data_IF_052569898080
#
_entry.id   IF_052569898080
#
_cell.length_a   1.000
_cell.length_b   1.000
_cell.length_c   1.000
_cell.angle_alpha   90.00
_cell.angle_beta   90.00
_cell.angle_gamma   90.00
#
_symmetry.space_group_name_H-M   'P 1'
#
loop_
_entity.id
_entity.type
_entity.pdbx_description
1 polymer ?
#
# COMPACT_ATOMS: atom_id res chain seq x y z
N UNK A 1 59.02 -56.38 6.17
CA UNK A 1 58.36 -55.15 5.22
C UNK A 1 57.23 -54.76 5.53
N UNK A 2 56.76 -53.58 6.40
CA UNK A 2 55.88 -52.50 6.68
C UNK A 2 55.25 -51.66 5.46
N UNK A 3 54.14 -52.42 5.22
CA UNK A 3 53.09 -51.58 4.33
C UNK A 3 52.77 -50.32 5.48
N UNK A 4 52.70 -48.93 4.50
CA UNK A 4 52.32 -47.80 5.23
C UNK A 4 51.07 -47.69 3.65
N UNK A 5 50.18 -47.66 4.55
CA UNK A 5 48.58 -46.61 4.08
C UNK A 5 48.62 -45.25 4.27
N UNK A 6 48.74 -44.57 3.13
CA UNK A 6 48.19 -43.08 2.89
C UNK A 6 47.19 -42.86 2.84
N UNK A 7 46.48 -42.19 3.63
CA UNK A 7 45.21 -41.63 3.78
C UNK A 7 44.81 -40.41 2.79
N UNK A 8 44.39 -40.64 2.13
CA UNK A 8 44.21 -39.34 0.99
C UNK A 8 42.68 -38.72 1.86
N UNK A 9 43.16 -37.77 2.00
CA UNK A 9 42.29 -36.52 3.14
C UNK A 9 41.09 -35.57 1.51
N UNK A 10 40.39 -36.44 1.24
CA UNK A 10 39.34 -35.09 0.05
C UNK A 10 38.84 -33.68 0.93
N UNK A 11 39.94 -32.68 0.86
CA UNK A 11 38.82 -31.68 1.39
C UNK A 11 38.11 -31.06 0.32
N UNK A 12 36.72 -31.59 0.42
CA UNK A 12 35.49 -30.67 -0.17
C UNK A 12 35.51 -29.10 0.18
N UNK A 13 35.82 -28.20 -0.33
CA UNK A 13 36.01 -27.28 -0.19
C UNK A 13 34.55 -26.78 -0.48
N UNK A 14 33.65 -26.48 0.31
CA UNK A 14 31.92 -25.65 0.24
C UNK A 14 32.28 -24.12 -0.13
N UNK A 15 31.81 -23.74 -1.14
CA UNK A 15 32.09 -22.61 -2.15
C UNK A 15 30.42 -21.82 -1.58
N UNK A 16 30.74 -21.56 -0.27
CA UNK A 16 29.81 -20.81 -0.23
C UNK A 16 29.69 -19.33 -0.67
N UNK A 17 28.34 -19.68 -1.28
CA UNK A 17 27.95 -18.63 -2.27
C UNK A 17 27.61 -17.41 -1.44
N UNK A 18 28.16 -16.44 -1.24
CA UNK A 18 27.50 -15.45 -0.59
C UNK A 18 26.05 -14.90 -1.63
N UNK A 19 25.36 -15.07 -1.42
CA UNK A 19 23.73 -14.90 -1.81
C UNK A 19 24.31 -13.10 -2.07
N UNK A 20 24.35 -12.35 -3.30
CA UNK A 20 24.89 -10.85 -3.74
C UNK A 20 23.21 -10.79 -2.92
N UNK A 21 22.71 -9.69 -2.56
CA UNK A 21 21.49 -9.18 -2.04
C UNK A 21 21.32 -8.25 -3.56
N UNK A 22 20.30 -9.07 -4.18
CA UNK A 22 19.48 -8.69 -5.71
C UNK A 22 19.58 -7.29 -5.50
N UNK A 23 19.75 -6.29 -6.11
CA UNK A 23 19.78 -4.82 -6.22
C UNK A 23 18.30 -4.64 -5.62
N UNK A 24 18.34 -3.97 -4.36
CA UNK A 24 17.08 -3.99 -4.41
C UNK A 24 16.51 -2.51 -4.49
N UNK A 25 15.36 -2.65 -6.07
CA UNK A 25 14.48 -1.68 -6.48
C UNK A 25 13.58 -1.19 -5.76
N UNK A 26 14.10 -0.70 -4.34
CA UNK A 26 13.13 -0.33 -3.21
C UNK A 26 12.40 1.04 -4.32
N UNK A 27 10.61 0.33 -5.07
CA UNK A 27 10.05 2.00 -5.85
C UNK A 27 10.42 2.61 -4.46
N UNK A 28 10.05 3.77 -4.86
CA UNK A 28 9.90 5.05 -3.76
C UNK A 28 8.56 5.07 -3.99
N UNK A 29 8.04 5.06 -2.15
CA UNK A 29 6.83 4.88 -1.75
C UNK A 29 6.31 6.38 -1.96
N UNK A 30 5.17 7.06 -2.61
CA UNK A 30 4.79 8.00 -2.60
C UNK A 30 3.82 8.51 -1.95
N UNK A 31 3.30 9.58 -0.96
CA UNK A 31 1.83 9.88 -0.50
C UNK A 31 0.82 10.26 -1.26
N UNK A 32 -0.30 9.37 -0.81
CA UNK A 32 -1.08 9.99 -1.70
C UNK A 32 -2.28 10.63 -0.32
N UNK A 33 -1.90 10.22 0.59
CA UNK A 33 -3.03 10.78 1.62
C UNK A 33 -1.96 10.90 2.96
N UNK A 34 -1.75 12.12 3.50
CA UNK A 34 -1.18 13.12 4.35
C UNK A 34 -2.19 12.21 5.62
N UNK A 35 -0.86 12.39 6.97
CA UNK A 35 -2.19 11.98 7.99
C UNK A 35 -2.93 12.71 8.66
N UNK A 36 -3.72 11.86 8.30
CA UNK A 36 -5.46 12.77 8.62
C UNK A 36 -6.29 12.45 9.57
N UNK A 37 -7.54 12.56 10.20
CA UNK A 37 -8.54 11.70 10.91
C UNK A 37 -9.34 11.07 9.79
N UNK A 38 -10.52 10.65 9.93
CA UNK A 38 -11.52 10.42 9.07
C UNK A 38 -12.03 11.52 8.19
N UNK A 39 -12.56 10.87 7.17
CA UNK A 39 -12.83 12.24 6.40
C UNK A 39 -14.23 12.42 7.04
N UNK A 40 -14.54 13.49 7.38
CA UNK A 40 -15.98 14.14 8.26
C UNK A 40 -17.03 14.55 6.76
N UNK A 41 -16.28 14.59 5.79
CA UNK A 41 -17.40 14.43 4.69
C UNK A 41 -16.76 13.41 3.29
N UNK A 42 -17.34 12.16 2.97
CA UNK A 42 -17.22 11.66 1.91
C UNK A 42 -17.85 12.14 0.11
N UNK A 43 -17.20 12.16 -0.52
CA UNK A 43 -17.21 12.09 -2.07
C UNK A 43 -19.16 12.45 -2.16
N UNK A 44 -19.34 13.50 -2.63
CA UNK A 44 -20.67 13.90 -2.50
C UNK A 44 -20.67 13.06 -4.63
N UNK A 45 -21.26 12.24 -4.95
CA UNK A 45 -20.96 11.94 -6.18
C UNK A 45 -21.89 12.92 -7.25
N UNK A 46 -22.99 13.60 -6.40
CA UNK A 46 -23.85 14.56 -7.46
C UNK A 46 -22.38 15.80 -7.94
N UNK A 47 -21.40 15.93 -7.19
CA UNK A 47 -20.66 16.83 -7.49
C UNK A 47 -19.07 16.77 -7.55
N UNK A 48 -18.78 15.90 -6.94
CA UNK A 48 -17.79 15.41 -6.88
C UNK A 48 -17.11 14.08 -7.36
N UNK A 49 -18.42 13.65 -8.42
CA UNK A 49 -18.57 12.60 -9.59
C UNK A 49 -18.02 13.29 -10.88
N UNK A 50 -17.68 14.57 -10.70
CA UNK A 50 -17.01 15.25 -11.76
C UNK A 50 -15.60 15.74 -11.44
N UNK A 51 -14.60 15.45 -12.54
CA UNK A 51 -12.96 15.19 -12.38
C UNK A 51 -13.16 16.92 -12.50
N UNK A 52 -13.51 18.06 -12.64
CA UNK A 52 -13.17 19.58 -12.20
C UNK A 52 -13.68 19.40 -11.26
N UNK A 53 -14.77 18.97 -10.23
CA UNK A 53 -14.70 19.10 -8.68
C UNK A 53 -14.52 18.27 -8.10
N UNK A 54 -12.98 17.55 -8.43
CA UNK A 54 -12.94 16.53 -8.11
C UNK A 54 -12.16 17.10 -6.61
N UNK A 55 -12.10 16.17 -5.08
CA UNK A 55 -11.41 16.64 -4.19
C UNK A 55 -10.08 17.38 -4.24
N UNK A 56 -9.79 18.06 -3.27
CA UNK A 56 -8.09 19.04 -3.66
C UNK A 56 -6.77 18.01 -3.06
N UNK A 57 -7.47 16.89 -2.12
CA UNK A 57 -6.51 15.75 -2.20
C UNK A 57 -6.48 14.77 -3.63
N UNK A 58 -6.59 14.72 -4.49
CA UNK A 58 -6.78 14.03 -5.06
C UNK A 58 -5.00 14.05 -5.85
N UNK A 59 -4.49 12.86 -5.93
CA UNK A 59 -3.71 13.30 -6.52
C UNK A 59 -3.03 12.76 -8.04
N UNK A 60 -2.16 13.42 -8.72
CA UNK A 60 -2.50 12.67 -10.28
C UNK A 60 -1.04 11.63 -10.11
N UNK A 61 -1.37 10.45 -10.87
CA UNK A 61 -0.67 9.64 -10.88
C UNK A 61 0.32 10.21 -11.92
N UNK A 62 1.59 10.26 -11.89
CA UNK A 62 3.13 11.05 -12.85
C UNK A 62 2.43 11.15 -14.43
N UNK A 63 2.84 12.26 -14.75
CA UNK A 63 2.15 12.11 -16.41
C UNK A 63 3.20 11.29 -17.35
N UNK A 64 3.56 9.88 -16.52
CA UNK A 64 4.19 8.85 -17.67
C UNK A 64 3.91 9.23 -19.02
N UNK A 65 4.00 8.49 -20.00
CA UNK A 65 4.05 8.11 -21.28
C UNK A 65 2.83 7.27 -20.96
N UNK A 66 2.11 7.54 -22.24
CA UNK A 66 0.26 6.75 -22.44
C UNK A 66 0.75 5.03 -22.63
N UNK A 67 2.06 4.79 -22.82
CA UNK A 67 2.06 3.17 -22.89
C UNK A 67 2.64 2.69 -21.64
N UNK A 68 2.87 3.57 -20.40
CA UNK A 68 3.17 3.16 -19.09
C UNK A 68 1.71 3.10 -18.32
N UNK A 69 0.39 3.93 -19.09
CA UNK A 69 -0.76 3.97 -17.86
C UNK A 69 -1.49 2.62 -17.59
N UNK A 70 -0.61 1.38 -17.80
CA UNK A 70 -0.98 0.55 -17.38
C UNK A 70 -0.35 -0.15 -16.28
N UNK A 71 0.19 0.97 -15.35
CA UNK A 71 0.90 0.61 -14.49
C UNK A 71 0.45 -0.43 -12.89
N UNK A 72 0.64 -1.16 -12.84
CA UNK A 72 0.37 -1.91 -11.29
C UNK A 72 0.48 -0.88 -10.11
N UNK A 73 -0.57 -0.87 -9.14
CA UNK A 73 -0.31 0.04 -8.09
C UNK A 73 -0.49 -0.63 -6.61
N UNK A 74 0.53 -0.80 -5.82
CA UNK A 74 0.75 -1.08 -4.88
C UNK A 74 0.17 0.19 -3.98
N UNK A 75 -0.97 -0.37 -3.05
CA UNK A 75 -1.03 1.07 -1.43
C UNK A 75 -0.99 0.13 0.10
N UNK A 76 -0.25 1.23 1.02
CA UNK A 76 0.32 0.78 1.86
C UNK A 76 -0.64 1.82 2.66
N UNK A 77 -0.76 1.76 3.91
CA UNK A 77 -1.76 2.17 4.85
C UNK A 77 -0.66 1.74 6.29
N UNK A 78 -0.86 3.30 7.11
CA UNK A 78 -0.20 3.39 8.41
C UNK A 78 -1.06 4.41 9.09
N UNK A 79 -1.41 4.10 10.49
CA UNK A 79 -1.20 5.53 11.27
C UNK A 79 -1.32 4.76 12.62
N UNK A 80 -2.54 5.69 13.19
CA UNK A 80 -3.06 4.89 14.68
C UNK A 80 -1.82 5.36 16.05
N UNK A 81 -2.14 5.85 17.03
CA UNK A 81 -1.45 5.59 18.43
C UNK A 81 -0.88 4.25 18.97
N UNK A 82 -2.24 3.49 18.44
CA UNK A 82 -2.11 2.12 18.86
C UNK A 82 -2.06 1.32 17.73
N UNK A 83 -1.53 -0.56 18.05
CA UNK A 83 -2.01 -1.67 17.36
C UNK A 83 -3.76 -1.79 17.35
N UNK A 84 -4.22 -2.79 16.57
CA UNK A 84 -5.67 -3.31 16.36
C UNK A 84 -6.16 -2.32 16.12
N UNK A 85 -6.50 -1.06 15.57
CA UNK A 85 -7.47 -0.45 15.45
C UNK A 85 -7.57 -1.15 14.09
N UNK A 86 -8.86 -0.38 13.74
CA UNK A 86 -9.67 -0.69 12.43
C UNK A 86 -9.95 0.62 12.07
N UNK A 87 -9.96 0.65 10.40
CA UNK A 87 -10.33 1.84 9.83
C UNK A 87 -11.06 1.26 8.63
N UNK A 88 -11.85 2.24 8.09
CA UNK A 88 -12.55 1.67 6.46
C UNK A 88 -11.98 2.76 5.64
N UNK A 89 -11.58 2.41 4.19
CA UNK A 89 -10.77 3.21 3.09
C UNK A 89 -11.87 2.99 1.75
N UNK A 90 -11.85 3.88 1.18
CA UNK A 90 -12.92 3.79 -0.38
C UNK A 90 -11.43 4.74 -1.33
N UNK A 91 -11.22 4.14 -2.10
CA UNK A 91 -10.56 4.68 -3.21
C UNK A 91 -11.07 5.11 -5.01
N UNK A 92 -10.87 6.23 -4.91
CA UNK A 92 -11.72 6.85 -6.24
C UNK A 92 -10.79 7.16 -7.34
N UNK A 93 -11.17 7.10 -8.61
CA UNK A 93 -10.39 7.32 -9.91
C UNK A 93 -10.75 8.18 -10.63
N UNK A 94 -10.12 8.52 -11.34
CA UNK A 94 -10.41 9.86 -12.91
C UNK A 94 -9.79 9.39 -13.87
N UNK A 95 -10.03 9.56 -14.96
CA UNK A 95 -9.26 10.04 -16.21
C UNK A 95 -9.61 11.59 -16.22
N UNK A 96 -8.81 11.78 -16.92
CA UNK A 96 -7.96 13.71 -17.28
C UNK A 96 -9.07 13.99 -18.12
N UNK A 97 -10.38 13.41 -19.01
CA UNK A 97 -10.59 14.55 -19.88
C UNK A 97 -12.32 13.99 -19.09
N UNK A 98 -12.81 15.03 -18.25
CA UNK A 98 -13.74 14.99 -17.66
C UNK A 98 -14.54 13.30 -17.39
N UNK A 99 -13.78 12.49 -16.99
CA UNK A 99 -14.04 11.45 -16.42
C UNK A 99 -14.56 11.40 -15.12
N UNK A 100 -15.95 10.64 -14.94
CA UNK A 100 -16.51 10.25 -13.66
C UNK A 100 -15.63 9.71 -12.91
N UNK A 101 -16.29 10.04 -11.48
CA UNK A 101 -15.62 8.96 -10.15
C UNK A 101 -16.09 7.82 -10.60
N UNK A 102 -14.68 6.99 -10.26
CA UNK A 102 -15.18 5.43 -10.46
C UNK A 102 -14.28 4.99 -8.89
N UNK A 103 -15.50 4.23 -7.71
CA UNK A 103 -14.82 3.20 -6.95
C UNK A 103 -14.04 2.26 -7.05
N UNK A 104 -12.82 2.42 -7.15
CA UNK A 104 -11.88 1.23 -7.73
C UNK A 104 -11.65 0.47 -6.59
N UNK A 105 -11.57 0.75 -5.27
CA UNK A 105 -11.56 -0.55 -4.18
C UNK A 105 -12.57 0.34 -3.28
N UNK A 106 -13.01 -0.49 -2.25
CA UNK A 106 -13.27 -0.15 -1.18
C UNK A 106 -13.13 -1.45 0.43
N UNK A 107 -12.64 -1.19 1.22
CA UNK A 107 -12.52 -1.99 2.52
C UNK A 107 -12.45 -1.57 3.57
N UNK A 108 -11.85 -2.20 4.75
CA UNK A 108 -11.52 -2.34 6.12
C UNK A 108 -10.01 -2.79 6.29
N UNK A 109 -9.26 -1.91 7.13
CA UNK A 109 -7.74 -2.92 7.16
C UNK A 109 -7.80 -2.35 9.11
N UNK A 110 -7.04 -3.22 9.41
CA UNK A 110 -6.77 -3.40 10.70
C UNK A 110 -5.35 -2.88 10.84
N UNK A 111 -4.70 -2.07 12.01
CA UNK A 111 -3.50 -1.40 12.21
C UNK A 111 -2.39 -2.64 12.81
N UNK A 112 -1.56 -2.87 12.31
CA UNK A 112 -0.90 -3.81 13.19
C UNK A 112 0.17 -3.30 14.46
N UNK A 113 1.38 -4.64 14.44
CA UNK A 113 2.01 -4.57 15.89
C UNK A 113 3.57 -3.65 14.78
N UNK A 114 3.60 -4.24 13.86
CA UNK A 114 4.96 -3.77 13.46
C UNK A 114 4.76 -1.91 13.54
N UNK A 115 5.68 -1.17 13.93
CA UNK A 115 6.27 -0.19 13.97
C UNK A 115 6.77 0.73 12.45
N UNK A 116 5.88 1.98 12.35
CA UNK A 116 6.59 2.35 11.51
C UNK A 116 7.47 3.61 12.11
N UNK A 117 9.20 3.16 11.66
CA UNK A 117 9.89 3.97 12.21
C UNK A 117 10.28 5.07 11.23
N UNK A 118 9.77 5.62 10.32
CA UNK A 118 10.29 6.51 9.09
C UNK A 118 9.43 6.91 8.18
N UNK A 119 8.64 7.74 7.96
CA UNK A 119 7.82 8.08 6.60
C UNK A 119 8.50 7.41 5.72
N UNK A 120 7.78 7.03 5.13
CA UNK A 120 8.72 6.86 3.59
C UNK A 120 8.83 7.90 2.47
N UNK A 121 7.63 8.43 2.45
CA UNK A 121 7.96 9.95 1.88
C UNK A 121 8.92 11.07 1.93
N UNK A 122 9.22 11.30 3.47
CA UNK A 122 9.84 12.09 3.94
C UNK A 122 11.21 11.46 4.44
N UNK A 123 11.30 10.48 4.96
CA UNK A 123 12.31 10.14 6.13
C UNK A 123 12.33 10.60 7.24
N UNK A 124 11.22 11.50 7.57
CA UNK A 124 11.29 11.77 8.91
C UNK A 124 10.83 10.56 10.29
N UNK A 125 11.08 10.73 11.04
CA UNK A 125 10.44 9.90 12.34
C UNK A 125 9.06 9.77 12.51
N UNK A 126 8.82 8.68 12.52
CA UNK A 126 7.48 8.72 12.82
C UNK A 126 7.22 8.01 14.55
N UNK A 127 6.60 8.46 15.17
CA UNK A 127 6.42 8.07 16.53
C UNK A 127 4.92 7.30 16.94
N UNK A 128 5.24 6.42 17.02
CA UNK A 128 3.47 5.71 17.22
C UNK A 128 2.71 5.67 16.58
N UNK A 129 3.21 5.00 15.52
CA UNK A 129 2.86 4.87 14.13
C UNK A 129 2.37 3.35 14.03
N UNK A 130 1.36 2.84 13.16
CA UNK A 130 1.67 1.04 12.83
C UNK A 130 1.61 0.59 11.78
N UNK A 131 2.07 0.08 10.85
CA UNK A 131 1.67 -0.72 9.22
C UNK A 131 0.38 -1.16 9.75
N UNK A 132 -0.58 -1.03 8.41
CA UNK A 132 -1.24 -1.99 8.50
C UNK A 132 -1.28 -3.84 8.56
N UNK A 133 -1.47 -4.72 9.08
CA UNK A 133 -1.14 -6.36 9.16
C UNK A 133 -2.22 -6.80 8.60
N UNK A 134 -3.70 -6.52 8.13
CA UNK A 134 -4.37 -6.50 7.34
C UNK A 134 -5.02 -5.57 6.78
N UNK A 135 -5.55 -5.81 5.26
CA UNK A 135 -6.72 -5.26 4.60
C UNK A 135 -7.81 -5.99 4.12
N UNK A 136 -8.98 -5.92 3.86
CA UNK A 136 -9.55 -6.91 3.22
C UNK A 136 -10.55 -5.62 2.48
N UNK A 137 -10.89 -5.78 1.01
CA UNK A 137 -11.78 -5.65 -0.19
C UNK A 137 -13.11 -5.39 -0.11
N UNK A 138 -14.20 -5.32 -0.19
CA UNK A 138 -15.34 -5.40 0.48
C UNK A 138 -16.15 -5.35 -1.29
N UNK A 139 -15.90 -3.71 -1.92
CA UNK A 139 -16.09 -3.54 -3.18
C UNK A 139 -15.16 -3.13 -4.50
N UNK A 140 -15.83 -3.66 -5.26
CA UNK A 140 -14.49 -3.19 -6.35
C UNK A 140 -14.89 -2.86 -7.69
N UNK A 141 -15.04 -1.79 -7.98
CA UNK A 141 -15.80 -1.23 -9.38
C UNK A 141 -15.02 -1.35 -10.57
N UNK A 142 -13.91 -1.86 -10.92
CA UNK A 142 -12.91 -2.22 -12.13
C UNK A 142 -13.24 -3.53 -12.56
N UNK A 143 -13.00 -3.59 -13.87
CA UNK A 143 -12.60 -5.49 -14.36
C UNK A 143 -11.61 -5.77 -14.07
N UNK A 144 -10.13 -4.97 -13.87
CA UNK A 144 -9.06 -5.78 -13.20
C UNK A 144 -9.33 -5.81 -11.93
N UNK A 145 -8.72 -6.61 -11.25
CA UNK A 145 -9.15 -6.89 -9.52
C UNK A 145 -7.87 -6.33 -8.52
N UNK A 146 -8.68 -5.31 -7.97
CA UNK A 146 -7.50 -5.17 -6.88
C UNK A 146 -7.42 -6.27 -5.82
N UNK A 147 -6.01 -6.74 -5.10
CA UNK A 147 -6.18 -8.10 -4.48
C UNK A 147 -4.96 -7.59 -2.96
N UNK A 148 -5.37 -8.25 -2.35
CA UNK A 148 -4.09 -7.81 -0.96
C UNK A 148 -3.46 -9.05 -0.73
N UNK A 149 -2.09 -8.69 -0.46
CA UNK A 149 -1.33 -9.53 0.17
C UNK A 149 -1.33 -9.12 1.45
N UNK A 150 -0.91 -10.44 2.47
CA UNK A 150 -1.20 -10.41 3.98
C UNK A 150 -2.52 -10.27 4.56
N UNK A 151 -3.61 -10.75 3.55
CA UNK A 151 -5.28 -10.57 4.01
C UNK A 151 -5.59 -11.01 5.54
N UNK A 152 -4.60 -11.80 6.16
CA UNK A 152 -4.62 -12.93 7.30
C UNK A 152 -4.17 -12.06 8.49
N UNK A 153 -3.19 -11.43 8.71
CA UNK A 153 -2.38 -10.98 9.14
C UNK A 153 -1.22 -11.96 9.65
N UNK A 154 0.31 -11.71 8.84
CA UNK A 154 1.60 -12.35 9.80
C UNK A 154 2.54 -11.53 9.78
N UNK A 155 2.82 -10.55 10.92
CA UNK A 155 3.32 -9.52 10.95
C UNK A 155 4.21 -9.01 9.89
N UNK A 156 3.30 -8.80 8.70
CA UNK A 156 3.60 -8.44 7.67
C UNK A 156 2.85 -6.93 7.40
N UNK A 157 3.37 -6.22 6.67
CA UNK A 157 2.51 -4.95 6.17
C UNK A 157 2.16 -5.35 5.44
N UNK A 158 0.66 -5.29 5.22
CA UNK A 158 -0.52 -5.86 4.14
C UNK A 158 -0.26 -4.56 3.24
N UNK A 159 -1.03 -5.14 1.75
CA UNK A 159 -0.93 -4.42 0.84
C UNK A 159 -1.65 -4.68 -0.40
N UNK A 160 -2.53 -3.53 -0.57
CA UNK A 160 -3.61 -3.82 -1.59
C UNK A 160 -2.67 -3.23 -3.07
N UNK A 161 -2.60 -4.57 -4.02
CA UNK A 161 -2.46 -4.50 -5.27
C UNK A 161 -3.33 -4.04 -6.11
N UNK A 162 -2.84 -3.38 -7.29
CA UNK A 162 -4.54 -3.18 -8.51
C UNK A 162 -4.14 -2.63 -9.61
N UNK A 163 -4.68 -2.51 -10.67
CA UNK A 163 -4.11 -2.16 -11.96
C UNK A 163 -4.71 -0.51 -11.77
N UNK A 164 -4.31 0.28 -12.24
CA UNK A 164 -4.64 1.70 -12.82
C UNK A 164 -5.41 1.81 -14.06
N UNK A 165 -5.76 0.45 -14.58
CA UNK A 165 -6.90 0.73 -15.87
C UNK A 165 -6.75 1.87 -16.46
N UNK A 166 -5.78 2.54 -16.46
CA UNK A 166 -5.99 4.12 -17.18
C UNK A 166 -6.58 5.19 -16.58
N UNK A 167 -6.43 5.11 -14.96
CA UNK A 167 -6.95 6.54 -14.80
C UNK A 167 -5.73 6.90 -14.42
N UNK A 168 -5.63 8.92 -14.17
CA UNK A 168 -4.88 9.51 -14.04
C UNK A 168 -5.25 10.43 -12.71
N UNK A 169 -5.63 9.94 -11.97
CA UNK A 169 -5.96 10.75 -10.88
C UNK A 169 -6.69 9.76 -9.96
N UNK A 170 -6.33 9.74 -8.50
CA UNK A 170 -6.74 8.92 -7.45
C UNK A 170 -6.73 9.90 -6.09
N UNK A 171 -7.84 8.97 -5.23
CA UNK A 171 -7.84 9.93 -4.13
C UNK A 171 -8.26 8.50 -3.17
N UNK A 172 -7.96 8.85 -1.67
CA UNK A 172 -8.22 7.97 -0.88
C UNK A 172 -9.04 8.53 0.57
N UNK A 173 -10.50 8.04 0.62
CA UNK A 173 -10.94 8.28 1.92
C UNK A 173 -10.92 7.45 3.11
N UNK A 174 -10.57 7.77 4.35
CA UNK A 174 -10.83 7.00 5.15
C UNK A 174 -11.73 7.10 6.38
N UNK A 175 -12.49 6.04 6.06
CA UNK A 175 -13.99 6.21 6.85
C UNK A 175 -13.57 5.50 8.38
N UNK A 176 -14.68 5.75 9.00
CA UNK A 176 -14.99 4.98 10.22
C UNK A 176 -15.89 3.70 9.95
N UNK A 177 -14.80 2.63 10.22
CA UNK A 177 -15.31 1.11 9.97
C UNK A 177 -16.04 0.34 11.00
N UNK A 178 -15.90 1.09 12.04
CA UNK A 178 -17.17 0.30 13.09
C UNK A 178 -18.67 1.23 13.07
N UNK A 179 -18.02 2.29 12.99
CA UNK A 179 -20.07 3.55 13.01
C UNK A 179 -19.80 4.03 14.49
N UNK A 180 -19.20 4.38 15.23
CA UNK A 180 -18.69 5.26 16.74
C UNK A 180 -18.03 4.54 18.21
N UNK A 181 -17.53 3.39 17.50
CA UNK A 181 -17.45 3.00 18.77
C UNK A 181 -15.95 3.12 19.77
N UNK A 182 -15.05 4.23 19.23
CA UNK A 182 -13.76 4.58 19.49
C UNK A 182 -12.67 3.70 19.62
N UNK A 183 -13.02 2.19 19.02
CA UNK A 183 -11.71 1.60 18.75
C UNK A 183 -11.28 1.80 17.09
N UNK A 184 -11.35 3.24 16.42
CA UNK A 184 -10.70 3.46 15.51
C UNK A 184 -9.25 3.67 15.47
N UNK A 185 -8.75 3.43 14.22
CA UNK A 185 -7.47 3.45 13.82
C UNK A 185 -6.93 5.20 13.80
N UNK A 186 -7.91 5.97 13.79
CA UNK A 186 -7.42 7.65 13.95
C UNK A 186 -6.89 7.32 12.91
N UNK A 187 -5.89 8.40 13.06
CA UNK A 187 -4.90 9.27 12.15
C UNK A 187 -4.26 8.34 11.10
N UNK A 188 -4.87 8.23 9.89
CA UNK A 188 -4.42 7.49 8.78
C UNK A 188 -3.60 8.20 7.38
N UNK A 189 -2.63 7.83 7.56
CA UNK A 189 -1.72 7.96 6.27
C UNK A 189 -2.15 6.85 5.27
N UNK A 190 -2.12 7.14 3.87
CA UNK A 190 -2.09 6.14 2.80
C UNK A 190 -0.47 6.64 1.88
N UNK A 191 0.00 5.33 1.48
CA UNK A 191 1.12 5.43 0.23
C UNK A 191 0.93 4.80 -0.78
N UNK A 192 0.97 4.57 -1.84
CA UNK A 192 1.43 4.48 -3.12
C UNK A 192 3.03 4.21 -3.72
N UNK A 193 2.84 3.10 -4.46
CA UNK A 193 4.16 2.72 -5.63
C UNK A 193 3.79 1.77 -6.59
N UNK A 194 4.40 2.39 -7.90
CA UNK A 194 3.99 1.35 -8.94
C UNK A 194 5.34 0.03 -8.90
N UNK A 195 4.69 -0.93 -9.28
CA UNK A 195 5.70 -2.28 -9.41
C UNK A 195 5.33 -2.97 -11.36
N UNK A 196 6.39 -3.31 -11.49
CA UNK A 196 6.64 -4.13 -12.48
C UNK A 196 6.18 -5.51 -12.52
#
# INVERSE_FOLDING_TARGET
MKKVILGLVLLMSFNVFANAAGPTTAVPLYLLRAEADENSELIGLTTGGDFASKPAGAVMLDNLNIDQRKKNLVFYFCGGAAADKTFGYKIWAWRSNNGMAELIAEGTGVLGTQAVVKYPHTGTAATNKFWADTLTITTQGTPETFQVADAAGGDRTAKLFGYNCGYEWIYCEITDADGSTGDEAGVISVYYAYFK
#
